data_IF_007282596314
#
_entry.id   IF_007282596314
#
_cell.length_a   1.000
_cell.length_b   1.000
_cell.length_c   1.000
_cell.angle_alpha   90.00
_cell.angle_beta   90.00
_cell.angle_gamma   90.00
#
_symmetry.space_group_name_H-M   'P 1'
#
loop_
_entity.id
_entity.type
_entity.pdbx_description
1 polymer ?
#
# COMPACT_ATOMS: atom_id res chain seq x y z
N UNK A 1 -19.33 12.73 12.35
CA UNK A 1 -18.36 12.42 13.73
C UNK A 1 -16.94 13.50 13.50
N UNK A 2 -16.93 14.66 13.77
CA UNK A 2 -15.86 15.84 13.11
C UNK A 2 -14.40 15.55 14.30
N UNK A 3 -13.56 14.87 14.04
CA UNK A 3 -12.11 14.51 14.27
C UNK A 3 -11.38 15.64 14.56
N UNK A 4 -11.69 16.72 15.46
CA UNK A 4 -10.78 17.82 15.85
C UNK A 4 -9.03 17.14 15.73
N UNK A 5 -8.36 17.14 14.77
CA UNK A 5 -6.87 17.27 14.99
C UNK A 5 -6.15 18.04 15.14
N UNK A 6 -6.63 18.48 16.75
CA UNK A 6 -5.53 19.73 16.86
C UNK A 6 -3.76 19.15 17.09
N UNK A 7 -2.97 20.01 16.26
CA UNK A 7 -1.10 19.83 16.12
C UNK A 7 -0.71 20.49 17.68
N UNK A 8 -1.68 19.79 18.75
CA UNK A 8 -0.32 19.76 20.25
C UNK A 8 1.06 19.29 19.23
N UNK A 9 1.97 20.82 19.67
CA UNK A 9 3.58 20.48 20.18
C UNK A 9 4.14 19.13 20.80
N UNK A 10 4.08 18.33 19.61
CA UNK A 10 4.65 16.59 20.39
C UNK A 10 5.53 16.83 21.46
N UNK A 11 5.07 17.26 22.59
CA UNK A 11 6.20 16.55 23.81
C UNK A 11 7.40 15.49 23.56
N UNK A 12 8.33 15.30 23.79
CA UNK A 12 9.35 14.06 23.41
C UNK A 12 7.85 12.75 23.72
N UNK A 13 7.80 11.69 23.52
CA UNK A 13 7.53 10.73 23.87
C UNK A 13 8.19 9.65 25.30
N UNK A 14 7.53 9.38 26.09
CA UNK A 14 8.11 8.70 27.36
C UNK A 14 8.53 7.68 26.84
N UNK A 15 9.75 7.55 27.39
CA UNK A 15 10.78 6.15 26.97
C UNK A 15 10.06 4.47 27.66
N UNK A 16 9.28 4.08 26.26
CA UNK A 16 8.84 2.83 26.59
C UNK A 16 9.81 1.67 27.32
N UNK A 17 9.10 1.29 28.36
CA UNK A 17 10.17 -0.01 28.61
C UNK A 17 9.69 -1.31 28.82
N UNK A 18 10.76 -2.48 27.69
CA UNK A 18 10.20 -3.96 27.82
C UNK A 18 11.68 -4.44 28.40
N UNK A 19 10.68 -5.39 29.52
CA UNK A 19 11.83 -6.01 30.37
C UNK A 19 12.80 -5.16 31.21
N UNK A 20 12.69 -4.13 31.27
CA UNK A 20 13.47 -2.75 32.09
C UNK A 20 14.16 -2.53 31.27
N UNK A 21 14.53 -2.58 29.95
CA UNK A 21 15.27 -2.24 28.92
C UNK A 21 14.25 -1.11 28.07
N UNK A 22 14.99 0.25 28.33
CA UNK A 22 14.46 1.37 27.06
C UNK A 22 14.89 0.80 25.80
N UNK A 23 13.55 0.97 24.89
CA UNK A 23 13.12 1.09 23.37
C UNK A 23 13.74 1.88 22.49
N UNK A 24 14.57 1.55 21.50
CA UNK A 24 14.60 2.84 20.71
C UNK A 24 13.60 3.65 20.05
N UNK A 25 13.15 4.60 20.26
CA UNK A 25 12.40 5.35 19.04
C UNK A 25 13.31 5.81 17.96
N UNK A 26 12.78 5.57 16.96
CA UNK A 26 13.84 6.00 15.92
C UNK A 26 12.64 6.27 14.70
N UNK A 27 12.83 7.30 13.69
CA UNK A 27 11.90 8.14 12.89
C UNK A 27 11.37 7.27 11.64
N UNK A 28 11.91 5.70 11.13
CA UNK A 28 11.84 4.91 10.52
C UNK A 28 12.18 3.90 10.59
N UNK A 29 11.08 2.92 10.16
CA UNK A 29 11.29 1.58 10.58
C UNK A 29 10.95 0.81 9.76
N UNK A 30 11.94 -0.82 9.54
CA UNK A 30 11.37 -1.32 8.09
C UNK A 30 10.88 -2.87 9.23
N UNK A 31 9.71 -2.89 8.65
CA UNK A 31 8.51 -3.91 8.89
C UNK A 31 8.07 -4.63 7.71
N UNK A 32 8.18 -5.79 8.34
CA UNK A 32 7.54 -7.17 6.89
C UNK A 32 7.93 -6.34 5.59
N UNK A 33 8.85 -5.65 5.09
CA UNK A 33 9.18 -5.21 3.61
C UNK A 33 8.04 -3.62 3.92
N UNK A 34 7.35 -3.33 4.57
CA UNK A 34 7.32 -1.82 4.41
C UNK A 34 7.85 -0.49 5.13
N UNK A 35 8.60 0.50 5.12
CA UNK A 35 8.89 1.46 5.17
C UNK A 35 7.80 2.32 6.48
N UNK A 36 7.69 2.18 7.69
CA UNK A 36 6.87 2.98 8.69
C UNK A 36 7.90 4.26 9.35
N UNK A 37 7.09 4.99 8.89
CA UNK A 37 7.27 6.65 9.82
C UNK A 37 6.97 7.27 10.70
N UNK A 38 7.20 7.75 11.94
CA UNK A 38 7.09 7.90 13.12
C UNK A 38 5.87 8.87 13.09
N UNK A 39 5.78 9.70 11.84
CA UNK A 39 4.23 10.19 11.56
C UNK A 39 3.65 9.90 10.81
N UNK A 40 3.93 8.65 10.71
CA UNK A 40 3.01 8.01 9.36
C UNK A 40 2.27 8.60 8.05
N UNK A 41 3.74 8.93 7.64
CA UNK A 41 4.03 9.62 6.22
C UNK A 41 5.06 8.60 5.69
N UNK A 42 4.05 8.44 4.20
CA UNK A 42 4.58 7.18 3.44
C UNK A 42 5.37 7.36 2.82
N UNK A 43 6.12 8.80 2.10
CA UNK A 43 7.02 9.25 1.24
C UNK A 43 8.32 8.43 0.79
N UNK A 44 8.87 7.68 1.77
CA UNK A 44 10.34 7.13 2.07
C UNK A 44 9.72 5.54 1.58
N UNK A 45 8.43 5.14 2.07
CA UNK A 45 7.61 3.63 1.44
C UNK A 45 7.83 3.80 0.05
N UNK A 46 6.91 4.94 -0.59
CA UNK A 46 6.13 4.96 -1.49
C UNK A 46 7.65 5.02 -2.86
N UNK A 47 8.91 6.09 -2.34
CA UNK A 47 9.75 6.17 -2.96
C UNK A 47 10.37 5.22 -3.30
N UNK A 48 10.79 4.36 -2.14
CA UNK A 48 11.43 2.56 -2.22
C UNK A 48 10.16 1.68 -3.36
N UNK A 49 8.70 1.87 -3.20
CA UNK A 49 8.33 1.06 -3.79
C UNK A 49 8.38 1.45 -5.39
N UNK A 50 8.09 2.65 -5.93
CA UNK A 50 8.06 3.12 -6.70
C UNK A 50 9.46 3.14 -8.25
N UNK A 51 10.92 3.46 -7.20
CA UNK A 51 11.84 2.63 -7.82
C UNK A 51 12.47 1.45 -8.19
N UNK A 52 11.42 0.30 -7.41
CA UNK A 52 11.72 -0.86 -7.12
C UNK A 52 10.42 -1.22 -8.82
N UNK A 53 9.51 -0.70 -8.98
CA UNK A 53 8.60 -1.40 -9.72
C UNK A 53 9.03 -0.45 -10.89
N UNK A 54 9.53 1.02 -11.24
CA UNK A 54 9.95 1.39 -12.02
C UNK A 54 11.78 0.56 -12.58
N UNK A 55 12.36 -0.27 -12.06
CA UNK A 55 13.41 -0.78 -12.58
C UNK A 55 12.43 -2.61 -13.12
N UNK A 56 11.71 -2.67 -12.77
CA UNK A 56 10.94 -3.73 -13.67
C UNK A 56 10.03 -3.84 -14.59
N UNK A 57 9.79 -2.17 -14.98
CA UNK A 57 9.14 -1.76 -15.98
C UNK A 57 9.97 -1.73 -16.95
N UNK A 58 11.29 -1.59 -16.91
CA UNK A 58 12.61 -1.72 -17.72
C UNK A 58 12.78 -3.76 -18.19
N UNK A 59 12.09 -4.46 -17.47
CA UNK A 59 12.02 -5.95 -18.32
C UNK A 59 11.03 -5.86 -18.81
N UNK A 60 9.85 -5.63 -18.45
CA UNK A 60 8.82 -5.00 -19.45
C UNK A 60 9.07 -4.63 -20.54
N UNK A 61 9.14 -3.28 -20.51
CA UNK A 61 9.61 -3.02 -21.79
C UNK A 61 10.70 -3.79 -22.80
N UNK A 62 11.48 -4.56 -22.07
CA UNK A 62 12.20 -5.55 -23.28
C UNK A 62 11.81 -7.05 -23.46
N UNK A 63 10.60 -7.45 -22.59
CA UNK A 63 9.62 -8.42 -22.83
C UNK A 63 9.01 -8.01 -24.43
N UNK A 64 8.51 -6.79 -24.29
CA UNK A 64 7.41 -6.35 -25.39
C UNK A 64 8.76 -5.83 -26.61
N UNK A 65 9.91 -5.67 -26.57
CA UNK A 65 10.60 -5.84 -27.96
C UNK A 65 11.22 -7.33 -28.50
N UNK A 66 10.83 -8.27 -27.51
CA UNK A 66 11.12 -9.54 -28.25
C UNK A 66 9.80 -9.92 -28.65
N UNK A 67 8.70 -9.08 -28.84
CA UNK A 67 7.70 -9.34 -29.58
C UNK A 67 6.41 -10.47 -28.96
N UNK A 68 7.14 -10.60 -27.19
CA UNK A 68 6.12 -11.77 -26.60
C UNK A 68 4.48 -11.41 -26.41
N UNK A 69 3.79 -12.18 -26.38
CA UNK A 69 2.08 -12.16 -26.35
C UNK A 69 1.92 -11.45 -25.14
N UNK A 70 0.84 -10.35 -25.21
CA UNK A 70 0.13 -9.76 -24.12
C UNK A 70 0.10 -10.52 -23.03
N UNK A 71 -0.23 -11.56 -23.17
CA UNK A 71 -0.95 -12.75 -21.64
C UNK A 71 0.56 -13.02 -21.24
N UNK A 72 1.80 -13.45 -21.61
CA UNK A 72 3.13 -13.27 -20.92
C UNK A 72 3.23 -11.88 -20.40
N UNK A 73 3.02 -10.63 -20.72
CA UNK A 73 3.64 -9.80 -20.16
C UNK A 73 2.62 -9.04 -19.18
N UNK A 74 1.28 -9.32 -19.75
CA UNK A 74 0.77 -9.64 -18.15
C UNK A 74 0.62 -10.13 -17.12
N UNK A 75 0.75 -11.44 -17.18
CA UNK A 75 1.60 -12.40 -16.02
C UNK A 75 3.08 -11.67 -15.37
N UNK A 76 3.93 -11.67 -16.29
CA UNK A 76 4.96 -10.53 -15.71
C UNK A 76 4.87 -9.41 -15.22
N UNK A 77 3.50 -8.62 -15.48
CA UNK A 77 3.20 -7.21 -15.00
C UNK A 77 2.42 -7.62 -13.44
N UNK A 78 1.38 -8.50 -13.22
CA UNK A 78 0.92 -9.23 -12.11
C UNK A 78 1.98 -9.52 -11.07
N UNK A 79 3.01 -10.54 -11.09
CA UNK A 79 3.90 -11.35 -10.41
C UNK A 79 5.10 -10.40 -10.27
N UNK A 80 5.58 -9.31 -10.77
CA UNK A 80 6.34 -8.71 -10.94
C UNK A 80 6.24 -7.22 -10.35
N UNK A 81 5.85 -6.44 -11.25
CA UNK A 81 5.17 -5.20 -10.92
C UNK A 81 3.60 -4.81 -9.77
N UNK A 82 2.58 -4.93 -10.35
CA UNK A 82 1.43 -5.34 -9.31
C UNK A 82 1.92 -5.88 -8.06
N UNK A 83 2.77 -6.91 -7.83
CA UNK A 83 2.99 -7.48 -6.72
C UNK A 83 4.03 -6.38 -5.61
N UNK A 84 4.69 -5.09 -6.56
CA UNK A 84 5.52 -4.72 -5.40
C UNK A 84 4.72 -3.51 -4.93
N UNK A 85 3.78 -2.94 -6.42
CA UNK A 85 3.25 -1.87 -5.98
C UNK A 85 1.77 -2.04 -4.66
N UNK A 86 1.70 -3.14 -4.51
CA UNK A 86 0.17 -3.69 -3.74
C UNK A 86 0.50 -4.72 -2.33
N UNK A 87 1.51 -4.61 -2.63
CA UNK A 87 2.61 -5.31 -1.21
C UNK A 87 1.63 -4.07 -0.11
N UNK A 88 1.13 -5.21 0.79
CA UNK A 88 0.59 -4.27 1.86
C UNK A 88 -0.42 -3.13 1.62
N UNK A 89 -1.24 -2.96 0.74
CA UNK A 89 -1.73 -1.75 -0.20
C UNK A 89 -2.95 -1.19 0.99
N UNK A 90 -3.28 -2.27 1.62
CA UNK A 90 -4.48 -2.22 3.07
C UNK A 90 -3.68 -0.99 4.18
N UNK A 91 -2.24 -1.27 4.16
CA UNK A 91 -1.59 -0.49 5.52
C UNK A 91 -1.92 1.36 4.84
N UNK A 92 -0.97 1.04 4.23
CA UNK A 92 -0.12 2.21 3.54
C UNK A 92 -1.00 3.31 2.40
N UNK A 93 -1.89 2.47 1.39
CA UNK A 93 -2.14 3.37 0.31
C UNK A 93 -3.73 4.52 0.88
N UNK A 94 -4.64 4.19 1.96
CA UNK A 94 -5.60 5.43 2.62
C UNK A 94 -4.96 6.32 3.07
N UNK A 95 -3.75 6.45 3.21
CA UNK A 95 -2.74 7.51 3.83
C UNK A 95 -2.47 8.32 2.74
N UNK A 96 -2.32 8.24 1.70
CA UNK A 96 -1.17 8.67 0.69
C UNK A 96 -1.80 10.05 0.05
N UNK A 97 -0.85 11.04 -0.08
CA UNK A 97 -1.58 12.38 -0.93
C UNK A 97 -2.08 11.98 -1.98
N UNK A 98 -2.51 13.05 -2.81
CA UNK A 98 -2.98 12.92 -4.15
C UNK A 98 -1.98 12.67 -4.97
N UNK A 99 -0.89 13.65 -4.68
CA UNK A 99 0.38 13.77 -5.37
C UNK A 99 1.03 12.52 -5.94
N UNK A 100 0.90 11.40 -4.55
CA UNK A 100 1.74 9.97 -4.03
C UNK A 100 0.68 9.23 -5.09
N UNK A 101 -0.23 9.12 -5.23
CA UNK A 101 -1.38 8.23 -5.90
C UNK A 101 -0.89 8.57 -7.15
N UNK A 102 -1.05 10.04 -7.83
CA UNK A 102 -0.37 10.18 -8.72
C UNK A 102 0.50 9.73 -9.64
N UNK A 103 1.98 9.60 -9.10
CA UNK A 103 2.83 8.92 -9.13
C UNK A 103 2.97 7.74 -8.86
N UNK A 104 2.46 7.10 -7.97
CA UNK A 104 2.31 5.70 -7.76
C UNK A 104 1.44 5.21 -9.54
N UNK A 105 0.18 5.68 -10.14
CA UNK A 105 -0.82 5.26 -11.12
C UNK A 105 0.13 5.60 -12.45
N UNK A 106 1.61 6.31 -12.73
CA UNK A 106 2.31 6.43 -13.21
C UNK A 106 3.17 5.16 -14.00
N UNK A 107 3.47 4.35 -12.97
CA UNK A 107 4.15 3.33 -13.03
C UNK A 107 2.58 2.37 -13.72
N UNK A 108 1.77 2.05 -13.39
CA UNK A 108 0.18 1.32 -13.70
C UNK A 108 0.30 1.84 -15.28
N UNK A 109 0.01 3.04 -15.57
CA UNK A 109 -0.42 3.98 -16.90
C UNK A 109 0.71 3.25 -17.84
N UNK A 110 1.73 3.63 -17.49
CA UNK A 110 3.62 3.29 -18.01
C UNK A 110 3.35 1.29 -18.51
N UNK A 111 2.90 0.96 -17.46
CA UNK A 111 3.04 -0.84 -17.89
C UNK A 111 1.61 -1.18 -19.11
N UNK A 112 0.56 -0.41 -18.74
CA UNK A 112 -0.43 -0.40 -19.56
C UNK A 112 -0.11 0.18 -21.18
N UNK A 113 0.79 1.14 -21.48
CA UNK A 113 1.05 1.24 -22.37
C UNK A 113 1.85 0.64 -23.11
N UNK A 114 3.09 -0.05 -22.61
CA UNK A 114 3.68 -1.02 -23.03
C UNK A 114 2.75 -2.31 -23.50
N UNK A 115 1.71 -2.76 -23.09
CA UNK A 115 1.29 -4.08 -23.02
C UNK A 115 0.34 -3.51 -24.45
N UNK A 116 -0.13 -2.26 -24.32
CA UNK A 116 -1.02 -1.65 -25.35
C UNK A 116 -2.76 -2.69 -24.77
N UNK A 117 -2.91 -2.30 -23.74
CA UNK A 117 -3.74 -2.80 -22.53
C UNK A 117 -4.54 -2.32 -21.32
N UNK A 118 -5.67 -1.99 -21.08
CA UNK A 118 -6.07 -1.44 -19.71
C UNK A 118 -5.70 -2.31 -18.70
N UNK A 119 -5.18 -1.61 -17.57
CA UNK A 119 -4.67 -1.89 -16.78
C UNK A 119 -5.64 -1.25 -15.30
N UNK A 120 -6.08 -2.34 -14.17
CA UNK A 120 -6.57 -1.75 -13.01
C UNK A 120 -5.96 -0.46 -12.01
N UNK A 121 -6.88 0.33 -11.91
CA UNK A 121 -5.89 1.15 -11.07
C UNK A 121 -5.66 0.86 -9.44
N UNK A 122 -4.79 1.66 -8.63
CA UNK A 122 -4.13 1.28 -7.66
C UNK A 122 -5.42 1.61 -6.93
N UNK A 123 -6.27 2.78 -6.84
CA UNK A 123 -7.52 2.34 -6.19
C UNK A 123 -8.41 1.97 -6.28
N UNK A 124 -8.38 1.44 -7.41
CA UNK A 124 -9.17 -0.07 -7.62
C UNK A 124 -9.04 -1.09 -6.53
N UNK A 125 -7.85 -1.32 -7.13
CA UNK A 125 -7.51 -2.55 -6.48
C UNK A 125 -7.66 -2.75 -4.78
N UNK A 126 -6.96 -1.60 -4.23
CA UNK A 126 -7.20 -1.13 -3.12
C UNK A 126 -8.44 -0.96 -2.22
N UNK A 127 -9.65 -0.42 -3.44
CA UNK A 127 -11.20 -0.79 -2.83
C UNK A 127 -11.10 -2.37 -2.85
N UNK A 128 -10.99 -2.98 -3.59
CA UNK A 128 -11.33 -4.31 -3.77
C UNK A 128 -10.88 -5.44 -2.34
N UNK A 129 -9.26 -4.91 -2.07
CA UNK A 129 -8.41 -5.64 -1.16
C UNK A 129 -8.96 -4.92 0.28
N UNK A 130 -9.86 -3.87 0.58
CA UNK A 130 -10.12 -3.50 1.53
C UNK A 130 -11.47 -3.98 2.00
N UNK A 131 -12.32 -4.11 0.71
CA UNK A 131 -13.96 -5.02 0.86
C UNK A 131 -14.08 -5.95 1.43
N UNK A 132 -12.64 -6.68 0.47
CA UNK A 132 -12.69 -8.33 0.63
C UNK A 132 -12.12 -8.73 2.08
N UNK A 133 -11.46 -7.58 2.46
CA UNK A 133 -10.90 -7.71 4.09
C UNK A 133 -11.49 -7.71 4.96
N UNK A 134 -12.76 -6.43 4.87
CA UNK A 134 -13.72 -6.16 6.03
C UNK A 134 -15.22 -7.41 5.72
N UNK A 135 -15.40 -7.76 4.66
CA UNK A 135 -16.01 -8.94 4.38
C UNK A 135 -15.96 -10.08 5.06
N UNK A 136 -14.24 -10.45 5.46
CA UNK A 136 -13.37 -11.59 5.88
C UNK A 136 -13.31 -11.39 7.75
N UNK A 137 -13.43 -9.94 7.65
CA UNK A 137 -13.30 -9.59 9.00
C UNK A 137 -14.56 -10.02 9.98
N UNK A 138 -15.74 -8.91 8.92
CA UNK A 138 -17.05 -9.55 9.56
C UNK A 138 -17.84 -10.62 10.02
N UNK A 139 -16.73 -11.61 9.08
CA UNK A 139 -17.89 -13.50 8.63
C UNK A 139 -16.45 -14.30 10.00
N UNK A 140 -15.51 -13.40 10.50
CA UNK A 140 -14.87 -14.31 11.86
C UNK A 140 -14.67 -13.57 12.86
N UNK A 141 -15.19 -14.12 13.73
CA UNK A 141 -16.16 -13.86 15.56
C UNK A 141 -14.58 -13.77 16.18
N UNK A 142 -13.57 -14.75 15.58
CA UNK A 142 -12.77 -14.82 16.53
C UNK A 142 -11.68 -13.62 16.49
N UNK A 143 -11.70 -12.68 14.99
CA UNK A 143 -10.97 -12.04 14.50
C UNK A 143 -11.23 -10.53 15.79
N UNK A 144 -9.65 -10.02 16.16
CA UNK A 144 -9.92 -9.12 16.75
C UNK A 144 -10.31 -7.77 16.58
N UNK A 145 -10.84 -7.46 15.31
CA UNK A 145 -11.04 -6.39 14.64
C UNK A 145 -12.88 -6.81 14.69
N UNK A 146 -13.41 -7.69 15.12
CA UNK A 146 -14.55 -8.32 13.95
C UNK A 146 -15.19 -7.47 15.26
N UNK A 147 -15.88 -6.80 16.33
CA UNK A 147 -16.58 -5.77 16.66
C UNK A 147 -16.70 -4.51 16.24
N UNK A 148 -15.35 -3.93 15.16
CA UNK A 148 -15.99 -3.17 14.61
C UNK A 148 -16.94 -3.25 13.05
N UNK A 149 -16.97 -4.05 13.09
CA UNK A 149 -18.27 -4.24 11.58
C UNK A 149 -19.24 -4.66 12.23
N UNK A 150 -19.94 -4.43 13.46
CA UNK A 150 -20.92 -4.31 13.60
C UNK A 150 -22.85 -3.60 12.48
N UNK A 151 -22.94 -4.52 12.24
CA UNK A 151 -23.82 -4.31 10.86
C UNK A 151 -25.09 -3.22 11.80
N UNK A 152 -25.55 -2.33 10.45
CA UNK A 152 -26.28 -1.10 10.62
C UNK A 152 -27.59 -1.84 11.12
N UNK A 153 -28.11 -1.12 12.48
CA UNK A 153 -29.92 -1.53 12.88
C UNK A 153 -30.38 -1.32 11.42
N UNK A 154 -31.21 -2.51 11.21
CA UNK A 154 -32.23 -2.57 10.04
C UNK A 154 -33.90 -2.10 10.54
N UNK A 155 -34.00 -0.66 9.66
CA UNK A 155 -34.77 0.67 10.10
C UNK A 155 -36.11 -0.89 9.92
#
# INVERSE_FOLDING_TARGET
MIVDVSRKKSSPLSPLLIDGRTVEIVQHFKFLGSTISNNLIWEIHIDTVVKKAQQRLYFLRRLRSFGLTTQIMLTFYRAAIESVLTFSLTVWFGSVTVKEKVRLNRVVKTASRIMGRELPSLESLYQQRLSGRAVLISHDSSHPAHVLFDPLPVA
#
